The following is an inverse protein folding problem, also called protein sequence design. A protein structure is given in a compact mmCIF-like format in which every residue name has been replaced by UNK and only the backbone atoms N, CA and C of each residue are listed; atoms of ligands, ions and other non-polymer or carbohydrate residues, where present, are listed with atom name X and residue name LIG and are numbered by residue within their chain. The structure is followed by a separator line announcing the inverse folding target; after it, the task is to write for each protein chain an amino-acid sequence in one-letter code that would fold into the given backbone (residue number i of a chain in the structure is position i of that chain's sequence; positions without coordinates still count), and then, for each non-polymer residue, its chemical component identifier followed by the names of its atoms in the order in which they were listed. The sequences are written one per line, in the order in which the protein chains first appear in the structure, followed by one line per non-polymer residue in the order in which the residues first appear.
data_IF_230743526466
#
_entry.id   IF_230743526466
#
_cell.length_a   1.000
_cell.length_b   1.000
_cell.length_c   1.000
_cell.angle_alpha   90.00
_cell.angle_beta   90.00
_cell.angle_gamma   90.00
#
_symmetry.space_group_name_H-M   'P 1'
#
loop_
_entity.id
_entity.type
_entity.pdbx_description
1 polymer ?
#
# COMPACT_ATOMS: atom_id res chain seq x y z
N UNK A 1 -6.13 -19.54 -4.21
CA UNK A 1 -6.01 -20.71 -3.50
C UNK A 1 -6.36 -20.55 -1.81
N UNK A 2 -7.56 -20.03 -1.50
CA UNK A 2 -7.97 -19.63 -0.34
C UNK A 2 -7.19 -20.11 0.80
N UNK A 3 -6.29 -19.13 1.98
CA UNK A 3 -5.58 -19.46 3.04
C UNK A 3 -6.14 -20.51 3.88
N UNK A 4 -7.79 -20.36 4.29
CA UNK A 4 -8.41 -20.82 5.01
C UNK A 4 -8.64 -22.33 4.54
N UNK A 5 -8.21 -22.69 3.30
CA UNK A 5 -8.31 -24.22 2.70
C UNK A 5 -7.27 -25.13 3.24
N UNK A 6 -5.86 -24.14 3.39
CA UNK A 6 -4.28 -24.43 3.99
C UNK A 6 -4.83 -25.07 5.77
N UNK A 7 -5.39 -23.96 6.63
CA UNK A 7 -6.43 -23.93 7.61
C UNK A 7 -6.64 -23.02 7.97
N UNK A 8 -7.51 -23.36 8.82
CA UNK A 8 -8.70 -21.98 9.32
C UNK A 8 -7.47 -21.15 10.48
N UNK A 9 -6.42 -21.39 11.00
CA UNK A 9 -5.65 -20.71 12.11
C UNK A 9 -4.83 -19.50 10.65
N UNK A 10 -4.43 -20.26 9.68
CA UNK A 10 -3.20 -19.53 8.78
C UNK A 10 -4.45 -18.91 8.38
N UNK A 11 -5.47 -18.67 7.66
CA UNK A 11 -6.67 -18.39 6.90
C UNK A 11 -6.69 -16.80 7.87
N UNK A 12 -7.01 -17.25 9.43
CA UNK A 12 -7.37 -16.22 10.26
C UNK A 12 -5.93 -15.04 10.60
N UNK A 13 -4.67 -15.55 10.81
CA UNK A 13 -3.47 -14.60 10.43
C UNK A 13 -3.39 -14.18 9.57
N UNK A 14 -3.35 -14.63 8.27
CA UNK A 14 -3.32 -13.77 7.54
C UNK A 14 -4.97 -12.71 6.56
N UNK A 15 -5.78 -12.87 7.45
CA UNK A 15 -7.17 -12.19 7.25
C UNK A 15 -6.94 -10.96 8.14
N UNK A 16 -6.17 -10.88 9.64
CA UNK A 16 -5.66 -10.26 10.65
C UNK A 16 -4.82 -9.21 9.74
N UNK A 17 -3.96 -9.97 9.38
CA UNK A 17 -2.43 -9.49 8.94
C UNK A 17 -2.95 -7.96 7.58
N UNK A 18 -3.70 -8.77 6.82
CA UNK A 18 -3.97 -7.60 5.72
C UNK A 18 -4.90 -7.04 6.35
N UNK A 19 -5.86 -7.05 7.27
CA UNK A 19 -6.89 -5.94 7.62
C UNK A 19 -6.14 -4.83 8.44
N UNK A 20 -4.92 -5.16 9.30
CA UNK A 20 -4.27 -4.47 9.86
C UNK A 20 -3.56 -3.25 9.10
N UNK A 21 -2.98 -4.21 7.88
CA UNK A 21 -2.04 -3.37 7.04
C UNK A 21 -3.13 -2.55 6.03
N UNK A 22 -4.27 -2.69 6.33
CA UNK A 22 -5.22 -1.47 5.06
C UNK A 22 -5.16 -0.46 6.15
N UNK A 23 -5.28 0.14 7.37
CA UNK A 23 -5.19 0.90 8.21
C UNK A 23 -4.34 1.86 7.95
N UNK A 24 -3.05 1.46 8.07
CA UNK A 24 -1.63 2.24 7.53
C UNK A 24 -2.18 2.83 5.88
N UNK A 25 -2.47 2.06 5.26
CA UNK A 25 -2.59 2.82 3.62
C UNK A 25 -4.10 3.70 3.24
N UNK A 26 -5.18 3.23 4.10
CA UNK A 26 -6.34 4.38 4.23
C UNK A 26 -6.17 5.56 4.92
N UNK A 27 -4.92 5.52 5.53
CA UNK A 27 -4.75 6.94 6.19
C UNK A 27 -3.78 7.74 5.26
N UNK A 28 -2.69 6.74 4.61
CA UNK A 28 -1.81 7.53 3.69
C UNK A 28 -2.83 8.07 2.77
N UNK A 29 -3.26 7.33 1.68
CA UNK A 29 -4.51 7.73 0.68
C UNK A 29 -5.41 9.05 1.32
N UNK A 30 -6.09 8.74 2.32
CA UNK A 30 -6.46 10.25 3.56
C UNK A 30 -5.39 11.55 2.94
N UNK A 31 -4.51 11.13 4.18
CA UNK A 31 -3.25 12.17 4.33
C UNK A 31 -3.01 12.83 2.70
N UNK A 32 -3.20 12.15 1.09
CA UNK A 32 -2.59 12.41 0.37
C UNK A 32 -4.18 12.97 -0.04
N UNK A 33 -5.01 12.60 -0.52
CA UNK A 33 -5.93 13.92 -0.71
C UNK A 33 -6.26 14.80 0.32
N UNK A 34 -6.22 15.35 1.60
CA UNK A 34 -6.21 15.97 2.54
C UNK A 34 -5.07 17.38 1.72
N UNK A 35 -3.77 16.21 1.23
CA UNK A 35 -2.71 17.58 0.93
C UNK A 35 -2.91 18.01 -0.46
N UNK A 36 -3.65 17.29 -1.02
CA UNK A 36 -4.14 17.65 -2.39
C UNK A 36 -5.40 18.87 -2.47
N UNK A 37 -5.64 19.22 -1.04
CA UNK A 37 -7.04 20.18 -0.72
C UNK A 37 -8.26 19.75 -0.83
N UNK A 38 -8.39 18.19 -0.83
CA UNK A 38 -9.45 17.69 -0.76
C UNK A 38 -10.30 17.75 0.62
N UNK A 39 -11.31 18.09 0.54
CA UNK A 39 -12.40 17.95 2.16
C UNK A 39 -11.68 15.78 2.45
N UNK A 40 -12.44 16.08 3.70
CA UNK A 40 -12.01 15.13 4.92
C UNK A 40 -13.22 14.10 4.20
N UNK A 41 -14.44 14.67 4.09
CA UNK A 41 -15.30 13.29 3.43
C UNK A 41 -15.06 12.75 2.06
N UNK A 42 -14.23 13.38 1.50
CA UNK A 42 -13.59 12.96 -0.12
C UNK A 42 -12.73 12.19 0.67
N UNK A 43 -11.60 12.41 1.26
CA UNK A 43 -10.19 11.53 1.72
C UNK A 43 -10.69 10.26 2.09
N UNK A 44 -11.71 10.54 3.24
CA UNK A 44 -12.29 8.78 4.03
C UNK A 44 -13.24 8.54 2.41
N UNK A 45 -13.83 8.89 1.57
CA UNK A 45 -14.44 8.04 0.69
C UNK A 45 -13.19 7.83 -0.39
N UNK A 46 -11.78 8.04 -0.83
CA UNK A 46 -10.96 7.48 -1.02
C UNK A 46 -10.58 6.38 -0.30
N UNK A 47 -10.36 6.38 1.07
CA UNK A 47 -9.36 5.38 1.91
C UNK A 47 -10.94 3.96 1.78
N UNK A 48 -12.07 4.17 1.93
CA UNK A 48 -13.24 3.34 1.67
C UNK A 48 -13.07 2.69 0.16
N UNK A 49 -12.99 3.65 -0.74
CA UNK A 49 -13.06 2.86 -2.11
C UNK A 49 -11.73 2.45 -2.58
N UNK A 50 -10.81 2.60 -1.82
CA UNK A 50 -9.23 1.51 -1.61
C UNK A 50 -9.36 0.14 -1.21
N UNK A 51 -10.84 -0.01 -0.20
CA UNK A 51 -10.82 -0.79 0.80
C UNK A 51 -11.69 -1.71 -0.02
N UNK A 52 -12.90 -1.02 -0.64
CA UNK A 52 -13.73 -1.88 -1.39
C UNK A 52 -13.05 -2.49 -2.40
N UNK A 53 -12.03 -1.68 -3.67
CA UNK A 53 -10.85 -2.34 -4.46
C UNK A 53 -10.33 -3.18 -4.23
N UNK A 54 -9.86 -3.28 -2.98
CA UNK A 54 -8.95 -4.42 -2.07
C UNK A 54 -9.89 -5.93 -2.27
N UNK A 55 -11.35 -5.55 -1.96
CA UNK A 55 -12.06 -6.97 -2.28
C UNK A 55 -12.78 -6.85 -3.60
N UNK A 56 -12.74 -6.07 -4.25
CA UNK A 56 -13.31 -6.55 -5.23
C UNK A 56 -11.50 -7.13 -6.13
N UNK A 57 -10.57 -7.20 -5.71
CA UNK A 57 -9.48 -7.85 -6.70
C UNK A 57 -9.40 -9.07 -5.84
N UNK A 58 -9.32 -9.29 -5.27
CA UNK A 58 -9.75 -10.40 -4.20
C UNK A 58 -10.55 -11.59 -4.94
N UNK A 59 -12.08 -11.51 -5.35
CA UNK A 59 -12.54 -11.90 -5.96
C UNK A 59 -12.43 -11.90 -8.04
N UNK A 60 -12.11 -10.90 -8.94
CA UNK A 60 -11.41 -11.13 -9.70
C UNK A 60 -10.49 -12.00 -9.66
N UNK A 61 -9.47 -12.03 -9.02
CA UNK A 61 -7.88 -12.85 -9.35
C UNK A 61 -8.23 -14.08 -9.02
N UNK A 62 -9.63 -14.70 -8.55
CA UNK A 62 -9.75 -15.89 -8.62
C UNK A 62 -10.47 -16.39 -10.35
N UNK A 63 -10.82 -15.38 -10.84
CA UNK A 63 -11.54 -15.39 -12.09
C UNK A 63 -10.43 -14.96 -13.40
N UNK A 64 -9.81 -14.57 -12.89
CA UNK A 64 -8.53 -13.85 -14.33
C UNK A 64 -7.06 -15.00 -13.84
N UNK A 65 -7.03 -15.75 -14.32
CA UNK A 65 -5.72 -16.66 -13.97
C UNK A 65 -4.56 -16.05 -14.46
N UNK A 66 -4.34 -14.76 -15.41
CA UNK A 66 -3.09 -14.06 -15.54
C UNK A 66 -2.82 -12.93 -14.45
N UNK A 67 -4.16 -12.98 -13.60
CA UNK A 67 -4.01 -11.65 -12.18
C UNK A 67 -3.73 -13.04 -11.55
N UNK A 68 -3.94 -14.02 -10.91
CA UNK A 68 -2.99 -14.87 -10.21
C UNK A 68 -1.70 -15.17 -10.01
N UNK A 69 -0.72 -14.92 -11.47
CA UNK A 69 0.45 -15.43 -11.13
C UNK A 69 0.97 -13.61 -11.51
N UNK A 70 0.51 -12.91 -12.02
CA UNK A 70 1.12 -12.03 -12.41
C UNK A 70 0.71 -10.75 -11.96
N UNK A 71 -0.53 -10.92 -10.95
CA UNK A 71 -1.36 -9.70 -10.41
C UNK A 71 -0.25 -9.41 -9.37
N UNK A 72 0.69 -9.55 -8.16
CA UNK A 72 1.95 -8.71 -7.56
C UNK A 72 2.39 -8.27 -8.24
N UNK A 73 3.32 -7.98 -9.70
CA UNK A 73 3.93 -7.48 -10.42
C UNK A 73 3.65 -6.58 -10.99
N UNK A 74 1.71 -6.54 -11.26
CA UNK A 74 1.11 -5.57 -11.77
C UNK A 74 0.90 -4.64 -10.19
N UNK A 75 0.51 -4.89 -9.64
CA UNK A 75 0.09 -4.23 -7.92
C UNK A 75 1.62 -3.13 -7.68
N UNK A 76 2.44 -3.77 -7.56
CA UNK A 76 3.84 -3.26 -7.43
C UNK A 76 3.99 -2.75 -7.81
N UNK A 77 4.05 -2.56 -9.64
CA UNK A 77 4.33 -1.34 -10.30
C UNK A 77 3.32 -0.24 -10.57
N UNK A 78 1.94 -0.51 -10.32
CA UNK A 78 1.19 0.41 -9.47
C UNK A 78 1.01 1.34 -8.33
N UNK A 79 1.74 1.11 -7.36
CA UNK A 79 2.38 1.25 -6.31
C UNK A 79 3.49 2.16 -5.99
N UNK A 80 4.23 1.77 -7.08
CA UNK A 80 5.37 2.39 -7.66
C UNK A 80 4.96 3.80 -8.57
N UNK A 81 4.15 3.16 -9.01
CA UNK A 81 3.96 4.73 -10.26
C UNK A 81 3.17 5.51 -9.33
N UNK A 82 1.78 5.34 -8.32
CA UNK A 82 1.36 5.79 -7.83
C UNK A 82 2.12 6.96 -6.69
N UNK A 83 3.01 6.23 -6.12
CA UNK A 83 3.77 6.80 -5.43
C UNK A 83 4.83 8.08 -5.98
N UNK A 84 5.38 7.59 -7.22
CA UNK A 84 6.37 8.42 -8.00
C UNK A 84 6.00 9.20 -8.69
N UNK A 85 4.26 9.38 -8.74
CA UNK A 85 3.59 10.69 -9.61
C UNK A 85 2.73 11.24 -8.88
N UNK A 86 2.38 10.60 -7.41
CA UNK A 86 1.72 11.77 -6.84
C UNK A 86 2.55 12.09 -5.23
N UNK A 87 2.96 10.77 -4.69
CA UNK A 87 3.62 11.36 -3.45
C UNK A 87 5.19 12.02 -3.64
N UNK A 88 6.19 11.76 -4.71
CA UNK A 88 7.14 12.62 -5.03
C UNK A 88 7.30 13.91 -4.92
N UNK A 89 6.00 14.33 -6.15
CA UNK A 89 6.11 15.30 -6.41
C UNK A 89 5.29 16.50 -5.10
N UNK A 90 4.55 15.89 -4.52
CA UNK A 90 3.75 16.92 -3.29
C UNK A 90 5.08 16.68 -2.08
N UNK A 91 6.02 15.92 -2.54
CA UNK A 91 7.25 16.28 -1.58
C UNK A 91 7.88 17.38 -1.63
N UNK A 92 8.09 17.28 -3.10
CA UNK A 92 9.30 18.22 -3.67
C UNK A 92 8.59 19.87 -3.92
N UNK A 93 7.26 19.73 -3.41
CA UNK A 93 6.29 21.20 -3.34
C UNK A 93 6.53 21.94 -2.18
N UNK A 94 7.40 21.20 -1.19
CA UNK A 94 7.15 22.04 0.13
C UNK A 94 8.72 22.78 0.08
N UNK A 95 9.39 23.59 -0.22
CA UNK A 95 10.89 23.97 -0.03
C UNK A 95 10.98 23.24 1.17
N UNK A 96 12.56 23.32 1.01
CA UNK A 96 13.23 22.56 2.73
C UNK A 96 14.09 21.13 2.83
N UNK A 97 15.01 21.87 3.35
CA UNK A 97 16.19 20.40 3.40
C UNK A 97 15.33 19.45 4.29
N UNK A 98 14.59 19.80 4.71
CA UNK A 98 13.79 18.57 6.15
C UNK A 98 12.94 17.22 5.17
N UNK A 99 12.68 17.71 4.17
CA UNK A 99 11.47 16.45 3.57
C UNK A 99 12.52 15.50 3.01
N UNK A 100 13.61 16.04 1.62
CA UNK A 100 14.67 14.96 1.32
C UNK A 100 15.01 14.08 2.40
N UNK A 101 15.48 15.04 3.74
CA UNK A 101 16.04 14.19 4.83
C UNK A 101 15.08 12.81 4.96
N UNK A 102 13.72 13.00 5.80
CA UNK A 102 13.04 12.15 5.84
C UNK A 102 13.01 11.19 4.99
N UNK A 103 12.89 11.03 3.50
CA UNK A 103 12.81 10.39 2.42
C UNK A 103 13.80 9.33 2.01
N UNK A 104 14.72 9.88 2.51
CA UNK A 104 16.20 8.94 2.36
C UNK A 104 16.68 8.53 3.55
N UNK A 105 15.91 8.97 5.23
CA UNK A 105 16.12 8.20 5.94
C UNK A 105 15.54 6.98 5.79
N UNK A 106 13.72 6.98 5.21
CA UNK A 106 13.14 6.23 5.25
C UNK A 106 14.09 4.84 4.18
N UNK A 107 14.42 4.90 3.51
CA UNK A 107 15.38 4.42 2.56
C UNK A 107 16.37 3.98 3.22
N UNK A 108 17.21 4.49 3.87
CA UNK A 108 17.90 3.88 4.80
C UNK A 108 17.71 2.97 5.63
N UNK A 109 16.61 3.12 6.34
CA UNK A 109 15.77 2.26 7.83
C UNK A 109 15.44 1.34 6.16
N UNK A 110 14.87 1.23 5.41
CA UNK A 110 14.73 0.09 4.85
C UNK A 110 15.59 -0.66 4.28
N UNK A 111 16.73 -0.10 3.69
CA UNK A 111 18.21 -0.77 3.43
C UNK A 111 18.87 -1.36 4.31
N UNK A 112 18.86 -0.83 5.57
CA UNK A 112 19.08 -1.58 7.42
C UNK A 112 18.53 -2.65 7.67
N UNK A 113 16.77 -2.41 7.79
CA UNK A 113 15.97 -3.64 7.89
C UNK A 113 15.82 -4.76 6.88
N UNK A 114 16.38 -4.34 5.68
CA UNK A 114 16.83 -5.96 4.44
C UNK A 114 18.08 -6.68 4.84
N UNK A 115 19.01 -5.55 5.02
CA UNK A 115 20.12 -6.51 5.72
C UNK A 115 20.39 -6.89 6.94
N UNK A 116 19.68 -6.44 8.00
CA UNK A 116 19.41 -7.33 8.98
C UNK A 116 18.65 -8.57 8.90
N UNK A 117 17.31 -8.46 7.73
CA UNK A 117 16.83 -9.91 7.81
C UNK A 117 16.94 -10.92 6.61
N UNK A 118 17.67 -10.32 5.45
CA UNK A 118 18.36 -10.72 4.66
C UNK A 118 19.54 -11.58 4.19
N UNK A 119 20.26 -11.27 6.22
CA UNK A 119 21.24 -12.46 6.46
C UNK A 119 21.37 -13.82 6.54
N UNK A 120 20.17 -14.38 6.75
CA UNK A 120 19.84 -15.80 6.70
C UNK A 120 19.02 -16.71 5.14
#
# INVERSE_FOLDING_TARGET
ASSTRVSTALGALVVTSVALHKIPEGLAISSLFLAAGASRRRALAAAGALGAATMLGVIVTDHVQPLATHGLALSAGVTIYVGASNLVPEFQSKPGWRNPLFFFAGCAVYAVARALVGGH
#
